data_IF_862357148851
#
_entry.id   IF_862357148851
#
_cell.length_a   1.000
_cell.length_b   1.000
_cell.length_c   1.000
_cell.angle_alpha   90.00
_cell.angle_beta   90.00
_cell.angle_gamma   90.00
#
_symmetry.space_group_name_H-M   'P 1'
#
loop_
_entity.id
_entity.type
_entity.pdbx_description
1 polymer ?
#
# COMPACT_ATOMS: atom_id res chain seq x y z
N UNK A 1 -3.36 13.79 -3.46
CA UNK A 1 -4.81 13.75 -3.00
C UNK A 1 -4.89 12.11 -2.37
N UNK A 2 -5.10 11.82 -1.35
CA UNK A 2 -5.30 9.93 -0.81
C UNK A 2 -4.18 9.27 -1.64
N UNK A 3 -4.02 7.99 -0.77
CA UNK A 3 -3.49 7.24 -1.33
C UNK A 3 -3.24 6.71 -2.33
N UNK A 4 -4.00 6.68 -3.55
CA UNK A 4 -4.33 6.70 -4.80
C UNK A 4 -3.02 8.01 -5.80
N UNK A 5 -3.07 9.09 -5.39
CA UNK A 5 -2.19 10.04 -5.74
C UNK A 5 -0.71 9.83 -5.25
N UNK A 6 -0.80 9.54 -3.95
CA UNK A 6 0.92 8.49 -2.97
C UNK A 6 1.17 7.64 -4.33
N UNK A 7 0.38 6.42 -4.98
CA UNK A 7 0.59 5.23 -6.03
C UNK A 7 0.89 5.83 -7.35
N UNK A 8 0.71 7.00 -7.78
CA UNK A 8 0.62 7.93 -8.80
C UNK A 8 2.11 8.80 -8.63
N UNK A 9 2.29 9.18 -7.93
CA UNK A 9 3.57 9.71 -7.87
C UNK A 9 4.80 8.17 -7.21
N UNK A 10 4.42 7.49 -7.03
CA UNK A 10 5.57 6.27 -6.91
C UNK A 10 5.67 6.26 -8.21
N UNK A 11 4.57 5.43 -9.02
CA UNK A 11 4.79 5.16 -10.58
C UNK A 11 5.71 6.20 -11.28
N UNK A 12 5.39 7.56 -11.32
CA UNK A 12 6.25 8.56 -11.88
C UNK A 12 7.66 8.46 -11.33
N UNK A 13 7.86 8.31 -10.19
CA UNK A 13 9.24 8.51 -9.33
C UNK A 13 10.26 7.17 -9.79
N UNK A 14 9.35 6.38 -10.03
CA UNK A 14 10.31 4.99 -10.11
C UNK A 14 9.96 4.14 -11.56
N UNK A 15 9.18 4.31 -12.36
CA UNK A 15 9.20 3.44 -13.34
C UNK A 15 9.04 4.41 -14.90
N UNK A 16 9.96 3.63 -15.93
CA UNK A 16 10.12 4.21 -17.16
C UNK A 16 9.00 3.79 -18.12
N UNK A 17 8.20 4.19 -19.19
CA UNK A 17 7.83 3.20 -19.80
C UNK A 17 8.52 2.01 -20.57
N UNK A 18 7.55 0.82 -20.44
CA UNK A 18 7.91 -0.27 -20.73
C UNK A 18 8.89 -1.45 -19.67
N UNK A 19 8.95 -0.57 -18.47
CA UNK A 19 9.30 -1.63 -17.40
C UNK A 19 8.00 -2.52 -16.43
N UNK A 20 8.62 -3.07 -15.72
CA UNK A 20 7.98 -4.27 -15.72
C UNK A 20 7.36 -4.11 -13.71
N UNK A 21 5.73 -4.12 -13.66
CA UNK A 21 5.39 -3.83 -12.12
C UNK A 21 5.04 -5.17 -12.08
N UNK A 22 5.48 -6.04 -10.61
CA UNK A 22 5.18 -7.57 -10.22
C UNK A 22 3.92 -7.08 -9.35
N UNK A 23 2.77 -7.30 -9.02
CA UNK A 23 1.42 -7.28 -8.24
C UNK A 23 0.34 -8.61 -8.20
N UNK A 24 0.14 -8.32 -6.72
CA UNK A 24 -1.18 -9.23 -6.51
C UNK A 24 -1.75 -9.73 -7.71
N UNK A 25 -2.44 -10.81 -7.89
CA UNK A 25 -3.40 -11.13 -8.62
C UNK A 25 -4.46 -12.76 -8.04
N UNK A 26 -5.88 -11.77 -8.06
CA UNK A 26 -6.25 -10.94 -8.62
C UNK A 26 -5.72 -9.96 -7.91
N UNK A 27 -5.81 -8.81 -8.45
CA UNK A 27 -4.94 -7.37 -7.56
C UNK A 27 -6.19 -5.68 -8.06
N UNK A 28 -5.98 -4.82 -7.31
CA UNK A 28 -6.53 -3.87 -6.83
C UNK A 28 -6.43 -3.30 -8.70
N UNK A 29 -7.83 -2.80 -9.20
CA UNK A 29 -8.17 -2.21 -10.26
C UNK A 29 -7.17 -0.82 -10.42
N UNK A 30 -7.72 0.18 -9.52
CA UNK A 30 -7.00 1.36 -9.56
C UNK A 30 -5.47 1.23 -9.61
N UNK A 31 -5.10 0.29 -8.96
CA UNK A 31 -3.01 0.31 -9.28
C UNK A 31 -2.69 -0.23 -10.43
N UNK A 32 -3.44 -1.38 -10.79
CA UNK A 32 -3.38 -1.90 -12.40
C UNK A 32 -3.41 -0.89 -13.21
N UNK A 33 -4.20 0.38 -13.33
CA UNK A 33 -4.59 1.33 -14.15
C UNK A 33 -3.61 2.43 -13.95
N UNK A 34 -2.97 2.83 -12.76
CA UNK A 34 -1.74 3.92 -12.63
C UNK A 34 -0.84 3.01 -12.96
N UNK A 35 -0.44 1.99 -12.68
CA UNK A 35 0.50 1.30 -13.39
C UNK A 35 1.10 1.55 -14.87
N UNK A 36 -0.32 0.98 -15.45
CA UNK A 36 -0.35 1.32 -17.03
C UNK A 36 -0.80 2.47 -17.72
N UNK A 37 -0.73 3.15 -17.02
CA UNK A 37 -0.79 4.95 -17.23
C UNK A 37 0.26 5.60 -17.63
N UNK A 38 1.34 5.48 -16.46
CA UNK A 38 2.48 5.12 -16.26
C UNK A 38 3.28 4.55 -17.60
N UNK A 39 2.92 3.73 -18.87
CA UNK A 39 3.16 2.78 -19.76
C UNK A 39 4.15 1.17 -18.62
N UNK A 40 3.29 0.99 -17.44
CA UNK A 40 4.08 -0.05 -17.08
C UNK A 40 3.68 -1.72 -17.66
N UNK A 41 4.46 -2.26 -17.62
CA UNK A 41 3.93 -3.86 -18.06
C UNK A 41 3.75 -4.45 -16.76
N UNK A 42 2.19 -4.25 -16.61
CA UNK A 42 1.29 -5.15 -14.96
C UNK A 42 2.13 -6.82 -15.53
N UNK A 43 2.62 -7.39 -14.40
CA UNK A 43 2.50 -8.82 -14.36
C UNK A 43 1.71 -9.02 -12.67
N UNK A 44 0.77 -10.43 -12.71
CA UNK A 44 0.62 -11.03 -11.47
C UNK A 44 1.44 -11.95 -10.49
N UNK A 45 1.13 -12.00 -9.32
CA UNK A 45 1.63 -13.23 -8.84
C UNK A 45 0.34 -13.85 -8.09
N UNK A 46 0.21 -15.24 -7.22
CA UNK A 46 -0.82 -15.39 -6.83
C UNK A 46 -0.36 -15.01 -5.11
N UNK A 47 -0.98 -14.03 -4.57
CA UNK A 47 -1.05 -13.76 -3.38
C UNK A 47 -1.10 -15.25 -2.04
N UNK A 48 -1.73 -15.79 -2.68
CA UNK A 48 -2.41 -17.16 -2.14
C UNK A 48 -1.01 -17.95 -2.13
N UNK A 49 0.45 -18.08 -2.90
CA UNK A 49 0.95 -18.89 -2.97
C UNK A 49 2.41 -18.33 -1.35
N UNK A 50 2.06 -18.96 -1.02
CA UNK A 50 3.16 -19.42 0.08
C UNK A 50 4.37 -19.38 0.22
N UNK A 51 4.62 -20.13 -1.04
CA UNK A 51 6.01 -20.74 -1.04
C UNK A 51 6.58 -19.64 -1.72
N UNK A 52 5.89 -18.37 -2.03
CA UNK A 52 6.76 -17.44 -3.20
C UNK A 52 7.55 -17.92 -4.69
N UNK A 53 7.51 -19.26 -4.86
CA UNK A 53 8.52 -19.66 -6.15
C UNK A 53 7.75 -19.09 -7.16
N UNK A 54 6.10 -19.13 -7.53
CA UNK A 54 5.93 -18.51 -8.69
C UNK A 54 6.35 -17.18 -8.59
N UNK A 55 6.35 -16.04 -7.90
CA UNK A 55 6.92 -14.55 -7.41
C UNK A 55 8.52 -14.90 -7.81
N UNK A 56 9.50 -15.61 -7.31
CA UNK A 56 11.06 -15.56 -7.74
C UNK A 56 10.94 -16.16 -9.05
N UNK A 57 9.91 -16.83 -10.03
CA UNK A 57 9.91 -16.95 -11.16
C UNK A 57 9.96 -16.08 -11.89
N UNK A 58 8.86 -15.05 -11.41
CA UNK A 58 8.14 -13.68 -12.22
C UNK A 58 9.76 -12.96 -12.46
N UNK A 59 10.37 -12.71 -10.84
CA UNK A 59 11.27 -11.66 -10.56
C UNK A 59 12.47 -12.02 -11.81
N UNK A 60 12.60 -13.69 -11.92
CA UNK A 60 13.89 -13.78 -13.06
C UNK A 60 13.39 -13.86 -14.10
N UNK A 61 12.50 -13.97 -14.54
CA UNK A 61 12.08 -13.73 -16.13
C UNK A 61 11.50 -12.32 -16.46
N UNK A 62 11.22 -11.51 -15.81
CA UNK A 62 10.81 -10.14 -15.99
C UNK A 62 11.44 -9.04 -15.74
N UNK A 63 12.10 -9.04 -14.76
CA UNK A 63 13.22 -8.23 -13.92
C UNK A 63 12.39 -6.89 -13.61
N UNK A 64 11.41 -6.95 -12.57
CA UNK A 64 10.17 -5.94 -12.44
C UNK A 64 11.31 -4.67 -11.97
N UNK A 65 10.77 -3.78 -11.87
CA UNK A 65 10.94 -2.40 -11.63
C UNK A 65 10.85 -2.02 -9.55
N UNK A 66 9.35 -3.22 -9.58
CA UNK A 66 9.44 -3.07 -8.65
C UNK A 66 7.65 -4.16 -8.00
N UNK A 67 7.73 -4.24 -6.76
CA UNK A 67 6.52 -4.82 -6.45
C UNK A 67 5.76 -4.43 -5.88
N UNK A 68 4.02 -4.73 -6.31
CA UNK A 68 2.94 -3.92 -5.43
C UNK A 68 2.32 -4.59 -4.88
N UNK A 69 1.95 -4.71 -3.65
CA UNK A 69 1.06 -5.56 -2.52
C UNK A 69 0.21 -4.75 -1.88
N UNK A 70 -1.60 -5.18 -1.52
CA UNK A 70 -2.10 -5.24 -0.33
C UNK A 70 -1.83 -6.60 0.04
N UNK A 71 -0.85 -6.19 1.37
CA UNK A 71 -0.42 -7.19 2.36
C UNK A 71 -1.45 -7.76 3.47
N UNK A 72 -2.34 -6.97 3.44
CA UNK A 72 -3.41 -6.90 4.96
C UNK A 72 -4.83 -6.88 3.93
N UNK A 73 -5.59 -7.68 4.34
CA UNK A 73 -7.24 -7.53 3.82
C UNK A 73 -7.14 -6.79 2.27
N UNK A 74 -6.38 -8.06 1.72
CA UNK A 74 -6.63 -7.46 -0.11
C UNK A 74 -7.58 -7.11 -0.89
N UNK A 75 -7.41 -6.55 -1.64
CA UNK A 75 -8.73 -6.12 -2.66
C UNK A 75 -8.44 -6.21 -4.30
N UNK A 76 -8.95 -7.67 -3.87
CA UNK A 76 -10.78 -7.90 -3.80
C UNK A 76 -10.83 -9.36 -3.14
N UNK A 77 -9.68 -10.40 -2.84
CA UNK A 77 -9.56 -11.21 -2.03
C UNK A 77 -10.02 -11.48 -0.65
N UNK A 78 -9.27 -10.03 0.52
CA UNK A 78 -9.83 -9.97 1.62
C UNK A 78 -8.46 -10.95 2.31
N UNK A 79 -7.42 -11.79 1.57
CA UNK A 79 -6.38 -12.09 2.38
C UNK A 79 -5.68 -11.34 2.88
N UNK A 80 -4.71 -12.02 3.52
CA UNK A 80 -3.95 -11.51 4.63
C UNK A 80 -2.74 -12.36 4.41
N UNK A 81 -1.25 -12.26 4.41
CA UNK A 81 -0.20 -12.54 4.52
C UNK A 81 0.67 -12.65 5.29
N UNK A 82 0.80 -14.04 5.43
CA UNK A 82 1.46 -14.62 7.12
C UNK A 82 2.28 -13.71 7.41
N UNK A 83 3.09 -13.83 8.88
CA UNK A 83 3.88 -13.34 9.33
C UNK A 83 5.28 -14.16 8.49
N UNK A 84 5.56 -15.29 8.59
CA UNK A 84 6.72 -15.75 7.79
C UNK A 84 6.74 -15.72 6.36
N UNK A 85 5.50 -15.50 5.72
CA UNK A 85 5.60 -15.27 4.16
C UNK A 85 6.24 -13.94 3.94
N UNK A 86 5.72 -12.74 4.98
CA UNK A 86 6.21 -11.49 5.19
C UNK A 86 7.48 -11.58 4.91
N UNK A 87 8.34 -11.89 5.89
CA UNK A 87 9.87 -12.37 6.23
C UNK A 87 10.08 -12.65 5.08
N UNK A 88 9.83 -14.05 4.55
CA UNK A 88 10.13 -14.59 3.02
C UNK A 88 10.04 -14.12 1.79
N UNK A 89 9.08 -13.20 1.95
CA UNK A 89 9.10 -11.72 0.97
C UNK A 89 10.30 -10.87 1.14
N UNK A 90 10.21 -10.01 2.16
CA UNK A 90 11.09 -9.16 2.11
C UNK A 90 12.94 -9.60 1.85
N UNK A 91 13.09 -11.00 2.52
CA UNK A 91 14.11 -11.97 2.16
C UNK A 91 14.43 -11.88 0.83
N UNK A 92 13.45 -12.16 -0.12
CA UNK A 92 13.26 -12.35 -1.64
C UNK A 92 13.55 -11.39 -2.46
N UNK A 93 13.05 -10.19 -1.75
CA UNK A 93 12.89 -8.74 -2.39
C UNK A 93 14.49 -7.65 -2.15
N UNK A 94 14.98 -8.14 -0.81
CA UNK A 94 16.11 -7.67 -0.97
C UNK A 94 17.37 -8.74 -1.76
N UNK A 95 17.73 -10.01 -1.72
CA UNK A 95 17.98 -10.13 -2.59
C UNK A 95 18.12 -9.81 -4.17
N UNK A 96 17.07 -9.65 -4.48
CA UNK A 96 17.03 -8.91 -6.00
C UNK A 96 16.57 -7.65 -6.07
N UNK A 97 16.98 -6.67 -4.89
CA UNK A 97 16.96 -5.28 -4.67
C UNK A 97 15.73 -4.77 -5.23
N UNK A 98 14.60 -5.45 -5.19
CA UNK A 98 12.86 -5.01 -5.67
C UNK A 98 12.90 -4.37 -4.48
N UNK A 99 11.92 -3.29 -5.00
CA UNK A 99 11.05 -2.49 -4.13
C UNK A 99 9.73 -2.63 -3.86
N UNK A 100 9.21 -2.53 -2.53
CA UNK A 100 7.86 -2.92 -2.30
C UNK A 100 7.14 -1.73 -2.31
N UNK A 101 5.84 -1.53 -3.18
CA UNK A 101 4.56 -0.82 -2.66
C UNK A 101 3.80 -1.62 -2.31
N UNK A 102 3.95 -1.18 -0.29
CA UNK A 102 2.56 -1.75 0.50
C UNK A 102 1.67 -0.91 0.59
N UNK A 103 0.51 -1.25 0.26
CA UNK A 103 -0.04 -0.54 -0.26
C UNK A 103 -1.86 -1.15 1.44
N UNK A 104 -1.95 -0.28 2.34
CA UNK A 104 -2.55 -0.54 3.67
C UNK A 104 -4.00 -0.16 4.09
N UNK A 105 -4.68 0.38 3.44
CA UNK A 105 -5.70 0.72 3.16
C UNK A 105 -7.11 1.08 3.98
N UNK A 106 -6.79 -0.72 4.39
CA UNK A 106 -7.66 -1.85 5.18
C UNK A 106 -7.44 -2.71 6.96
N UNK A 107 -6.24 -2.01 6.99
CA UNK A 107 -5.27 -2.44 8.18
C UNK A 107 -5.97 -2.50 9.80
N UNK A 108 -6.61 -0.92 9.55
CA UNK A 108 -6.95 -1.06 10.58
C UNK A 108 -8.46 -1.27 11.12
N UNK A 109 -8.93 -1.98 9.69
CA UNK A 109 -10.41 -2.35 9.87
C UNK A 109 -11.07 -4.12 10.03
N UNK A 110 -9.75 -4.71 10.50
CA UNK A 110 -9.89 -5.97 11.61
C UNK A 110 -10.94 -6.27 12.19
N UNK A 111 -12.01 -7.23 12.70
CA UNK A 111 -13.10 -7.71 13.29
C UNK A 111 -12.77 -8.61 14.80
N UNK A 112 -11.56 -9.50 14.81
CA UNK A 112 -11.38 -10.20 15.98
C UNK A 112 -9.69 -9.52 16.13
N UNK A 113 -9.26 -9.91 15.40
CA UNK A 113 -7.44 -10.20 16.14
C UNK A 113 -6.57 -9.01 14.96
N UNK A 114 -5.96 -7.78 15.33
CA UNK A 114 -4.64 -7.18 15.16
C UNK A 114 -3.89 -7.68 13.74
N UNK A 115 -4.03 -7.50 12.21
CA UNK A 115 -3.53 -8.43 11.36
C UNK A 115 -1.39 -8.50 11.95
N UNK A 116 -0.94 -9.27 10.77
CA UNK A 116 0.46 -9.41 11.69
C UNK A 116 1.02 -7.62 11.27
N UNK A 117 2.45 -7.66 11.46
CA UNK A 117 3.24 -6.35 11.28
C UNK A 117 3.10 -6.41 10.26
N UNK A 118 3.05 -4.88 9.34
CA UNK A 118 2.98 -4.63 7.82
C UNK A 118 4.69 -4.59 7.62
N UNK A 119 4.67 -4.99 6.35
CA UNK A 119 6.05 -5.07 5.69
C UNK A 119 7.02 -3.92 6.02
N UNK A 120 6.72 -2.78 6.05
CA UNK A 120 7.49 -1.71 6.57
C UNK A 120 8.04 -1.87 7.71
N UNK A 121 7.12 -2.25 8.94
CA UNK A 121 7.78 -2.55 10.22
C UNK A 121 8.77 -3.87 10.35
N UNK A 122 8.91 -4.41 9.50
CA UNK A 122 9.62 -5.49 9.46
C UNK A 122 10.78 -5.23 8.32
N UNK A 123 11.28 -4.08 7.79
CA UNK A 123 11.84 -3.75 6.70
C UNK A 123 13.13 -3.51 7.28
N UNK A 124 14.22 -3.96 7.36
CA UNK A 124 15.32 -3.59 8.03
C UNK A 124 16.66 -2.84 6.53
N UNK A 125 16.12 -3.03 5.81
CA UNK A 125 16.54 -2.57 4.34
C UNK A 125 16.52 -1.56 3.81
N UNK A 126 15.23 -1.24 3.98
CA UNK A 126 14.63 0.18 3.28
C UNK A 126 14.36 0.21 1.81
N UNK A 127 13.73 -1.10 2.03
CA UNK A 127 12.99 -1.44 0.35
C UNK A 127 11.33 -1.00 0.50
N UNK A 128 10.76 -0.70 1.25
CA UNK A 128 9.51 -0.84 1.73
C UNK A 128 8.76 0.57 1.24
N UNK A 129 7.91 0.48 0.33
CA UNK A 129 7.33 2.11 0.57
C UNK A 129 5.63 1.59 0.87
N UNK A 130 5.20 2.49 2.06
CA UNK A 130 4.09 2.17 2.69
C UNK A 130 2.94 3.30 1.97
N UNK A 131 2.23 2.59 1.64
CA UNK A 131 0.92 3.54 1.38
C UNK A 131 -0.29 3.21 2.58
N UNK A 132 -1.06 4.48 2.34
CA UNK A 132 -2.26 4.17 3.58
C UNK A 132 -3.41 5.55 3.40
N UNK A 133 -4.16 5.63 3.71
CA UNK A 133 -5.81 6.06 4.24
C UNK A 133 -6.38 6.41 5.27
N UNK A 134 -6.89 7.55 5.23
CA UNK A 134 -7.78 7.61 6.05
C UNK A 134 -9.29 7.72 5.41
N UNK A 135 -9.51 7.24 3.83
CA UNK A 135 -10.93 7.00 2.89
C UNK A 135 -11.62 5.64 3.57
N UNK A 136 -10.68 4.75 3.75
CA UNK A 136 -11.85 3.70 4.60
C UNK A 136 -11.88 3.61 5.75
N UNK A 137 -11.31 4.52 6.81
CA UNK A 137 -11.63 4.07 7.67
C UNK A 137 -12.29 5.76 8.85
N UNK A 138 -12.29 6.29 7.70
CA UNK A 138 -13.17 7.79 8.33
C UNK A 138 -14.20 8.42 7.18
N UNK A 139 -13.54 9.41 6.11
CA UNK A 139 -14.16 9.39 5.40
C UNK A 139 -13.55 9.70 3.96
N UNK A 140 -14.06 8.99 2.89
CA UNK A 140 -13.06 8.52 1.48
C UNK A 140 -13.33 10.38 0.83
N UNK A 141 -14.29 11.16 0.81
CA UNK A 141 -14.19 12.74 0.83
C UNK A 141 -13.46 13.52 1.74
N UNK A 142 -12.69 13.32 2.24
CA UNK A 142 -11.34 13.93 2.92
C UNK A 142 -10.22 14.22 1.71
N UNK A 143 -9.97 12.88 1.05
CA UNK A 143 -8.97 12.88 0.54
C UNK A 143 -7.46 12.91 1.00
N UNK A 144 -7.57 12.31 1.98
CA UNK A 144 -6.46 12.23 2.99
C UNK A 144 -5.49 10.86 2.87
N UNK A 145 -3.92 10.71 2.39
CA UNK A 145 -3.19 9.26 2.90
C UNK A 145 -2.16 10.19 2.95
N UNK A 146 -1.13 8.78 3.49
CA UNK A 146 0.25 9.37 3.28
C UNK A 146 0.80 8.10 2.86
N UNK A 147 2.81 8.75 3.19
CA UNK A 147 3.60 7.53 2.11
C UNK A 147 4.55 7.35 3.52
N UNK A 148 5.24 6.63 3.63
CA UNK A 148 6.58 6.18 4.43
C UNK A 148 7.27 5.70 3.57
N UNK A 149 8.29 6.17 3.20
CA UNK A 149 9.74 5.77 2.36
C UNK A 149 11.17 6.39 3.33
N UNK A 150 11.99 5.10 2.39
CA UNK A 150 13.66 6.11 2.59
C UNK A 150 12.92 7.77 2.34
N UNK A 151 14.37 8.50 3.16
CA UNK A 151 14.73 9.88 2.95
C UNK A 151 14.52 10.24 1.29
N UNK A 152 15.45 9.88 0.61
CA UNK A 152 16.01 9.98 -0.48
C UNK A 152 14.68 9.97 -1.27
N UNK A 153 13.91 8.78 -1.04
CA UNK A 153 12.30 8.36 -2.10
C UNK A 153 11.31 9.68 -2.18
N UNK A 154 10.97 9.95 -0.27
CA UNK A 154 10.43 10.95 -0.08
C UNK A 154 10.81 11.89 -0.70
N UNK A 155 12.19 12.66 -0.52
CA UNK A 155 12.32 14.02 -1.00
C UNK A 155 12.08 14.14 -2.62
N UNK A 156 12.17 13.06 -3.66
CA UNK A 156 12.15 12.64 -5.00
C UNK A 156 10.55 13.13 -5.39
N UNK A 157 9.41 12.40 -4.30
CA UNK A 157 8.18 12.07 -4.64
C UNK A 157 7.74 13.56 -3.93
N UNK A 158 7.88 14.20 -3.38
CA UNK A 158 7.71 15.69 -2.80
C UNK A 158 8.11 16.66 -3.94
N UNK A 159 9.50 16.71 -4.59
CA UNK A 159 9.36 17.30 -5.71
C UNK A 159 8.60 17.21 -7.13
N UNK A 160 7.69 15.86 -7.05
CA UNK A 160 7.45 15.78 -8.14
C UNK A 160 5.68 16.16 -7.72
N UNK A 161 5.49 15.97 -6.18
CA UNK A 161 4.30 16.39 -5.97
C UNK A 161 3.98 18.04 -5.95
N UNK A 162 4.82 18.94 -5.46
CA UNK A 162 5.10 19.79 -5.64
C UNK A 162 4.83 20.16 -7.06
N UNK A 163 5.47 20.35 -7.94
CA UNK A 163 4.85 20.23 -9.56
C UNK A 163 3.16 19.72 -10.28
N UNK A 164 2.70 18.75 -9.49
CA UNK A 164 1.30 18.38 -9.56
C UNK A 164 0.44 18.58 -9.36
N UNK A 165 0.64 19.46 -7.78
CA UNK A 165 -0.49 19.40 -6.90
C UNK A 165 -0.50 21.48 -5.89
N UNK A 166 0.86 21.54 -6.05
CA UNK A 166 1.51 22.33 -4.96
C UNK A 166 1.79 22.01 -3.76
N UNK A 167 0.51 22.16 -3.34
CA UNK A 167 0.33 21.44 -1.75
C UNK A 167 -1.14 20.63 -1.47
N UNK A 168 -1.57 19.80 -0.16
CA UNK A 168 -2.46 19.03 0.09
C UNK A 168 -3.20 20.46 0.48
N UNK A 169 -4.58 19.96 0.31
CA UNK A 169 -5.53 20.64 0.66
C UNK A 169 -5.31 20.82 2.74
N UNK A 170 -5.55 22.13 3.51
CA UNK A 170 -4.78 22.19 4.57
C UNK A 170 -6.18 21.91 5.79
N UNK A 171 -7.46 22.25 4.99
CA UNK A 171 -8.63 21.71 5.88
C UNK A 171 -9.12 20.56 6.00
N UNK A 172 -8.96 19.79 5.85
CA UNK A 172 -8.95 18.15 6.27
C UNK A 172 -7.30 17.38 7.21
N UNK A 173 -6.40 18.39 7.03
CA UNK A 173 -5.38 17.95 7.24
C UNK A 173 -5.44 18.50 9.08
N UNK A 174 -5.85 19.60 9.58
CA UNK A 174 -6.20 20.14 10.69
C UNK A 174 -7.26 19.26 11.29
N UNK A 175 -8.39 19.03 10.61
CA UNK A 175 -9.31 17.97 11.01
C UNK A 175 -9.11 17.08 11.43
N UNK A 176 -8.47 16.27 11.11
CA UNK A 176 -7.41 14.57 11.00
C UNK A 176 -6.59 14.92 12.02
N UNK A 177 -5.89 16.03 12.50
CA UNK A 177 -4.85 16.54 13.26
C UNK A 177 -5.65 16.37 14.63
N UNK A 178 -7.16 16.94 14.67
CA UNK A 178 -7.72 17.29 16.02
C UNK A 178 -8.11 15.91 16.31
N UNK A 179 -9.06 15.40 15.54
CA UNK A 179 -9.19 13.47 15.71
C UNK A 179 -8.38 13.10 16.09
N UNK A 180 -7.15 12.71 15.90
CA UNK A 180 -5.83 12.28 16.08
C UNK A 180 -5.48 12.62 17.75
N UNK A 181 -5.51 13.76 18.07
CA UNK A 181 -5.09 14.30 18.66
C UNK A 181 -5.92 14.41 20.46
N UNK A 182 -7.14 14.13 20.10
CA UNK A 182 -8.51 14.28 20.89
C UNK A 182 -8.49 12.64 21.24
N UNK A 183 -8.48 11.89 20.66
CA UNK A 183 -8.47 10.25 20.66
C UNK A 183 -9.59 9.89 20.36
N UNK A 184 -10.41 10.68 19.14
CA UNK A 184 -11.91 10.64 18.68
C UNK A 184 -11.71 9.86 17.98
N UNK A 185 -10.26 9.73 17.12
CA UNK A 185 -10.23 8.97 15.89
C UNK A 185 -10.67 7.14 16.30
N UNK A 186 -9.88 7.17 17.44
CA UNK A 186 -9.17 5.58 18.22
C UNK A 186 -11.16 5.15 18.53
N UNK A 187 -11.95 6.15 19.27
CA UNK A 187 -13.22 5.64 19.66
C UNK A 187 -14.24 5.58 18.09
N UNK A 188 -14.05 6.51 17.39
CA UNK A 188 -14.91 5.98 15.98
C UNK A 188 -14.35 4.77 15.05
N UNK A 189 -13.06 4.61 15.19
CA UNK A 189 -12.46 3.00 14.94
C UNK A 189 -13.28 2.10 15.48
N UNK A 190 -13.07 2.40 16.67
CA UNK A 190 -13.78 0.60 17.63
C UNK A 190 -15.36 0.69 17.45
N UNK A 191 -16.43 1.50 17.02
CA UNK A 191 -16.99 1.62 16.64
C UNK A 191 -17.56 1.27 15.23
N UNK A 192 -17.09 1.31 14.30
CA UNK A 192 -16.64 1.30 13.04
C UNK A 192 -16.29 -0.46 12.94
N UNK A 193 -15.55 -0.84 13.65
CA UNK A 193 -15.10 -2.70 13.61
C UNK A 193 -16.24 -3.19 14.56
N UNK A 194 -16.72 -2.61 15.15
CA UNK A 194 -18.35 -3.57 15.64
C UNK A 194 -19.16 -3.74 14.91
N UNK A 195 -19.45 -2.20 14.29
CA UNK A 195 -20.43 -2.30 13.27
C UNK A 195 -20.27 -3.17 11.88
N UNK A 196 -19.48 -3.38 11.27
CA UNK A 196 -18.35 -4.11 10.03
C UNK A 196 -18.23 -6.07 10.70
N UNK A 197 -18.17 -5.81 12.12
CA UNK A 197 -18.34 -7.10 12.88
C UNK A 197 -19.65 -7.72 12.67
N UNK A 198 -20.87 -6.59 13.17
CA UNK A 198 -22.09 -7.02 13.05
C UNK A 198 -22.42 -7.49 11.67
N UNK A 199 -22.38 -6.55 10.87
CA UNK A 199 -22.73 -6.49 9.26
C UNK A 199 -22.22 -8.51 8.49
N UNK A 200 -20.83 -8.69 9.00
CA UNK A 200 -20.07 -9.96 8.23
C UNK A 200 -20.73 -10.94 8.66
N UNK A 201 -21.71 -11.05 10.10
CA UNK A 201 -22.39 -11.92 10.89
C UNK A 201 -24.10 -12.19 10.35
N UNK A 202 -24.24 -11.38 9.10
CA UNK A 202 -25.88 -11.56 8.54
C UNK A 202 -25.29 -11.24 7.33
#
# INVERSE_FOLDING_TARGET
AGAQQGLDLVARCLLDPGDTVVMDRPGYLGAIQTFRAAGARVVGWSIEDEALDELEDVILRYRPKLLYTNSTFQNPTGAVIPLSVRRDLLELAARYHLPIVEDEPYRDLYYTTPPPPALRDLDDQGLVISLSTYSKTLAPGLRLGWLTAPEPIVEQLALIKGRCDVFCAGLPQLVMAELLTSRRYDEHLQRLRGELARRQRT
#
